data_IF_259772399026
#
_entry.id   IF_259772399026
#
_cell.length_a   1.000
_cell.length_b   1.000
_cell.length_c   1.000
_cell.angle_alpha   90.00
_cell.angle_beta   90.00
_cell.angle_gamma   90.00
#
_symmetry.space_group_name_H-M   'P 1'
#
loop_
_entity.id
_entity.type
_entity.pdbx_description
1 polymer ?
#
# COMPACT_ATOMS: atom_id res chain seq x y z
N UNK A 1 -46.01 10.81 39.03
CA UNK A 1 -45.25 11.23 39.13
C UNK A 1 -44.11 11.29 39.96
N UNK A 2 -42.94 10.88 40.55
CA UNK A 2 -42.64 11.26 41.42
C UNK A 2 -41.06 11.93 41.04
N UNK A 3 -40.32 13.36 41.13
CA UNK A 3 -39.49 14.20 40.61
C UNK A 3 -37.92 13.53 41.37
N UNK A 4 -37.86 12.66 41.61
CA UNK A 4 -36.54 12.66 42.07
C UNK A 4 -35.13 11.78 41.54
N UNK A 5 -35.67 10.80 40.61
CA UNK A 5 -34.50 10.60 39.55
C UNK A 5 -34.30 12.03 38.39
N UNK A 6 -33.47 12.60 38.75
CA UNK A 6 -33.24 13.82 37.80
C UNK A 6 -31.52 14.09 37.38
N UNK A 7 -31.34 14.24 36.33
CA UNK A 7 -30.00 14.52 35.70
C UNK A 7 -28.94 15.13 36.32
N UNK A 8 -27.86 14.88 36.87
CA UNK A 8 -27.00 15.75 37.01
C UNK A 8 -26.52 16.87 36.15
N UNK A 9 -26.67 18.69 35.88
CA UNK A 9 -26.89 18.75 34.85
C UNK A 9 -25.36 20.22 35.47
N UNK A 10 -25.10 20.06 36.56
CA UNK A 10 -24.07 20.69 37.44
C UNK A 10 -23.60 19.76 38.07
N UNK A 11 -22.30 19.58 37.97
CA UNK A 11 -21.15 18.66 38.36
C UNK A 11 -20.92 19.28 39.84
N UNK A 12 -20.65 18.23 41.03
CA UNK A 12 -20.01 19.01 41.91
C UNK A 12 -18.61 19.78 41.52
N UNK A 13 -18.58 21.14 42.68
CA UNK A 13 -17.41 21.88 42.17
C UNK A 13 -16.43 21.09 43.30
N UNK A 14 -15.48 20.63 43.08
CA UNK A 14 -14.16 21.39 44.70
C UNK A 14 -14.07 21.55 45.25
N UNK A 15 -14.32 22.23 46.28
CA UNK A 15 -13.35 22.97 47.43
C UNK A 15 -12.82 22.59 48.19
N UNK A 16 -11.90 23.22 49.18
CA UNK A 16 -11.44 22.06 50.48
C UNK A 16 -12.13 21.93 50.95
N UNK A 17 -12.54 20.27 51.09
CA UNK A 17 -13.41 19.89 52.32
C UNK A 17 -13.02 19.44 53.52
N UNK A 18 -13.33 20.06 54.49
CA UNK A 18 -12.87 19.50 55.61
C UNK A 18 -12.59 18.06 56.06
N UNK A 19 -11.28 17.33 55.82
CA UNK A 19 -10.59 16.42 55.88
C UNK A 19 -10.66 15.82 57.63
N UNK A 20 -11.95 14.69 57.63
CA UNK A 20 -11.51 14.59 59.28
C UNK A 20 -10.35 13.69 59.58
N UNK A 21 -9.90 13.60 60.76
CA UNK A 21 -9.26 12.24 61.02
C UNK A 21 -8.98 11.14 61.08
N UNK A 22 -10.12 10.90 60.09
CA UNK A 22 -10.01 9.38 59.42
C UNK A 22 -9.37 9.02 58.42
N UNK A 23 -8.38 8.07 58.61
CA UNK A 23 -7.43 7.51 57.26
C UNK A 23 -7.87 6.81 56.68
N UNK A 24 -7.96 6.50 55.20
CA UNK A 24 -8.68 5.39 54.26
C UNK A 24 -6.94 4.34 54.02
N UNK A 25 -7.41 3.17 53.85
CA UNK A 25 -6.45 2.13 53.55
C UNK A 25 -5.25 2.69 52.64
N UNK A 26 -6.15 3.27 51.52
CA UNK A 26 -5.37 3.90 50.30
C UNK A 26 -4.45 5.31 50.15
N UNK A 27 -4.54 5.65 51.63
CA UNK A 27 -3.99 6.87 51.86
C UNK A 27 -2.49 6.47 52.86
N UNK A 28 -2.21 5.18 53.00
CA UNK A 28 -1.46 4.67 53.98
C UNK A 28 0.06 4.90 53.15
N UNK A 29 1.26 5.06 53.71
CA UNK A 29 2.75 5.16 52.70
C UNK A 29 2.60 4.22 51.85
N UNK A 30 2.69 4.84 50.53
CA UNK A 30 2.97 3.74 49.57
C UNK A 30 3.49 4.77 48.71
N UNK A 31 5.09 4.30 47.70
CA UNK A 31 5.66 4.54 46.73
C UNK A 31 5.95 5.65 47.34
N UNK A 32 6.78 6.06 48.55
CA UNK A 32 7.39 7.07 49.33
C UNK A 32 8.53 7.77 48.41
N UNK A 33 9.24 6.93 47.42
CA UNK A 33 10.30 7.53 46.30
C UNK A 33 10.13 7.29 45.35
N UNK A 34 10.45 9.24 44.46
CA UNK A 34 9.73 9.24 43.08
C UNK A 34 11.15 8.58 42.42
N UNK A 35 10.95 7.30 41.04
CA UNK A 35 11.92 7.82 40.17
C UNK A 35 12.31 8.33 39.38
N UNK A 36 13.63 8.91 39.21
CA UNK A 36 14.17 10.01 38.36
C UNK A 36 14.76 9.19 37.37
N UNK A 37 14.65 9.66 36.39
CA UNK A 37 15.11 9.25 34.95
C UNK A 37 16.46 9.38 35.25
N UNK A 38 17.02 8.03 34.63
CA UNK A 38 18.89 8.13 34.81
C UNK A 38 19.20 8.26 33.13
N UNK A 39 20.30 8.64 32.96
CA UNK A 39 21.39 8.86 31.57
C UNK A 39 20.89 7.01 30.95
N UNK A 40 20.55 7.87 29.27
CA UNK A 40 20.16 6.60 28.42
C UNK A 40 18.87 5.87 28.08
N UNK A 41 17.90 6.49 29.93
CA UNK A 41 16.31 6.16 29.93
C UNK A 41 15.47 7.38 29.05
N UNK A 42 16.79 8.56 28.18
CA UNK A 42 15.56 9.57 27.66
C UNK A 42 15.55 10.74 28.45
N UNK A 43 14.62 11.59 27.83
CA UNK A 43 14.49 13.06 28.76
C UNK A 43 15.76 13.74 28.98
N UNK A 44 15.32 14.52 30.01
CA UNK A 44 15.81 15.44 30.73
C UNK A 44 17.46 14.99 31.40
N UNK A 45 17.83 13.79 31.69
CA UNK A 45 18.70 13.29 32.28
C UNK A 45 19.81 12.79 31.27
N UNK A 46 19.13 13.34 30.05
CA UNK A 46 20.61 13.29 29.18
C UNK A 46 20.48 14.36 28.16
N UNK A 47 21.88 14.59 28.48
CA UNK A 47 22.94 15.92 27.94
C UNK A 47 23.00 16.20 26.88
N UNK A 48 23.02 15.14 26.02
CA UNK A 48 23.45 15.13 24.37
C UNK A 48 22.48 15.59 23.52
N UNK A 49 22.28 16.35 22.79
CA UNK A 49 21.31 17.02 21.91
C UNK A 49 21.28 16.06 20.66
N UNK A 50 20.20 15.06 20.59
CA UNK A 50 19.93 14.65 19.60
C UNK A 50 19.04 14.93 18.60
N UNK A 51 19.96 14.57 17.04
CA UNK A 51 18.85 14.85 15.92
C UNK A 51 17.85 13.85 15.89
N UNK A 52 16.86 14.39 16.32
CA UNK A 52 15.58 13.76 16.63
C UNK A 52 14.87 13.65 15.43
N UNK A 53 15.27 14.27 14.36
CA UNK A 53 14.03 14.30 12.76
C UNK A 53 15.34 13.75 12.01
N UNK A 54 16.47 13.16 11.84
CA UNK A 54 16.96 12.68 11.45
C UNK A 54 16.91 11.05 11.48
N UNK A 55 17.21 10.91 13.17
CA UNK A 55 16.58 9.58 13.99
C UNK A 55 15.61 9.22 13.53
N UNK A 56 14.34 9.96 13.19
CA UNK A 56 13.18 9.41 12.70
C UNK A 56 12.87 8.66 11.37
N UNK A 57 13.63 9.71 10.31
CA UNK A 57 13.80 9.57 8.99
C UNK A 57 14.43 8.12 8.92
N UNK A 58 15.29 7.65 9.58
CA UNK A 58 16.14 6.69 9.66
C UNK A 58 15.44 5.36 9.75
N UNK A 59 14.78 5.35 11.14
CA UNK A 59 13.81 4.10 11.91
C UNK A 59 12.34 3.56 10.86
N UNK A 60 11.77 5.13 10.30
CA UNK A 60 10.67 4.77 9.35
C UNK A 60 11.49 4.39 7.98
N UNK A 61 12.37 4.91 7.34
CA UNK A 61 13.26 3.33 6.11
C UNK A 61 13.41 2.55 6.29
N UNK A 62 13.97 2.01 8.11
CA UNK A 62 14.09 0.22 7.97
C UNK A 62 12.61 0.23 8.56
N UNK A 63 11.72 0.44 8.85
CA UNK A 63 10.45 -0.05 8.98
C UNK A 63 9.72 -0.21 7.63
N UNK A 64 9.85 0.73 6.79
CA UNK A 64 9.37 0.35 5.25
C UNK A 64 9.99 -0.52 4.60
N UNK A 65 11.63 -0.81 4.53
CA UNK A 65 11.91 -1.87 3.91
C UNK A 65 12.08 -2.81 4.54
N UNK A 66 11.75 -3.26 6.08
CA UNK A 66 11.05 -4.59 6.69
C UNK A 66 9.86 -5.15 5.95
N UNK A 67 9.04 -3.77 6.28
CA UNK A 67 7.01 -4.30 5.61
C UNK A 67 7.42 -4.50 4.03
N UNK A 68 8.46 -4.06 3.21
CA UNK A 68 8.25 -4.13 1.87
C UNK A 68 9.14 -5.90 1.87
N UNK A 69 10.18 -5.99 2.34
CA UNK A 69 11.02 -7.55 2.39
C UNK A 69 12.40 -6.67 1.20
N UNK A 70 12.69 -5.38 1.57
CA UNK A 70 13.70 -5.21 0.89
C UNK A 70 14.90 -4.96 1.85
N UNK A 71 15.97 -4.46 1.32
CA UNK A 71 17.31 -4.05 1.97
C UNK A 71 16.87 -2.21 2.28
N UNK A 72 17.49 -2.02 3.37
CA UNK A 72 17.22 -0.79 4.04
C UNK A 72 18.02 0.27 2.89
N UNK A 73 17.76 0.94 2.53
CA UNK A 73 18.39 1.93 1.86
C UNK A 73 18.89 3.09 2.55
N UNK A 74 20.36 3.24 2.14
CA UNK A 74 21.11 3.85 2.68
C UNK A 74 21.54 5.17 3.09
N UNK A 75 20.37 6.00 1.95
CA UNK A 75 20.07 7.36 2.11
C UNK A 75 18.66 7.69 2.48
N UNK A 76 18.15 8.58 3.21
CA UNK A 76 17.28 9.09 3.20
C UNK A 76 16.94 9.48 1.32
N UNK A 77 16.08 8.82 1.00
CA UNK A 77 15.88 9.16 -0.37
C UNK A 77 14.44 10.76 0.09
N UNK A 78 14.99 11.87 -0.35
CA UNK A 78 13.91 12.80 0.04
C UNK A 78 12.55 13.04 -0.33
N UNK A 79 11.53 12.89 0.68
CA UNK A 79 10.06 12.64 1.01
C UNK A 79 9.51 13.50 -0.42
N UNK A 80 9.20 12.61 -1.67
CA UNK A 80 8.50 12.87 -2.57
C UNK A 80 6.95 12.96 -2.10
N UNK A 81 6.37 14.04 -2.01
CA UNK A 81 4.85 14.55 -1.90
C UNK A 81 4.16 13.63 -1.69
N UNK A 82 3.49 13.00 -0.34
CA UNK A 82 2.88 12.47 0.80
C UNK A 82 1.72 14.09 0.86
N UNK A 83 1.10 14.41 -0.10
CA UNK A 83 -0.05 15.43 0.00
C UNK A 83 -1.12 15.10 0.92
N UNK A 84 -1.07 14.68 2.23
CA UNK A 84 -2.12 14.19 3.18
C UNK A 84 -1.98 14.47 4.77
N UNK A 85 -1.10 15.00 4.68
CA UNK A 85 -1.44 15.51 6.69
C UNK A 85 0.31 16.25 6.38
N UNK A 86 0.48 17.36 5.82
CA UNK A 86 1.22 18.32 6.62
C UNK A 86 0.14 19.16 7.38
N UNK A 87 0.33 19.41 8.44
CA UNK A 87 -0.08 20.32 9.86
C UNK A 87 1.50 20.62 10.42
N UNK A 88 1.42 21.95 10.11
CA UNK A 88 2.50 22.97 10.73
C UNK A 88 3.85 22.94 9.97
N UNK A 89 4.11 23.87 9.22
CA UNK A 89 5.26 24.87 9.17
C UNK A 89 4.71 25.76 8.89
N UNK A 90 4.71 26.88 9.34
CA UNK A 90 4.04 28.08 9.47
C UNK A 90 5.13 29.40 9.41
N UNK A 91 6.01 29.27 8.31
CA UNK A 91 6.80 30.58 7.98
C UNK A 91 6.95 30.71 6.74
N UNK A 92 6.73 32.11 6.30
CA UNK A 92 6.74 32.56 4.87
C UNK A 92 5.99 32.35 3.58
N UNK A 93 4.64 32.93 3.78
CA UNK A 93 3.95 33.42 2.60
C UNK A 93 3.84 34.62 2.84
N UNK A 94 4.42 35.77 2.14
CA UNK A 94 4.43 37.19 2.10
C UNK A 94 3.07 37.58 1.27
N UNK A 95 2.72 38.82 2.40
CA UNK A 95 1.65 39.55 1.82
C UNK A 95 0.67 39.05 0.39
N UNK A 96 0.23 38.75 0.03
CA UNK A 96 -0.26 37.87 -1.52
C UNK A 96 -1.67 38.52 -0.81
N UNK A 97 -2.62 39.58 -1.23
CA UNK A 97 -3.93 39.86 -1.51
C UNK A 97 -4.79 38.58 -1.60
N UNK A 98 -5.71 38.14 -1.00
CA UNK A 98 -6.58 37.03 -1.05
C UNK A 98 -7.40 36.63 -2.62
N UNK A 99 -7.58 38.10 -3.31
CA UNK A 99 -8.36 38.88 -4.44
C UNK A 99 -7.25 38.02 -5.34
N UNK A 100 -6.12 38.66 -5.79
CA UNK A 100 -5.07 38.19 -6.47
C UNK A 100 -4.99 36.69 -6.83
N UNK A 101 -4.70 35.90 -5.68
CA UNK A 101 -4.62 34.50 -5.77
C UNK A 101 -6.05 33.75 -6.42
N UNK A 102 -6.98 34.69 -6.26
CA UNK A 102 -8.01 34.34 -6.52
C UNK A 102 -8.59 34.42 -8.15
N UNK A 103 -8.33 35.57 -8.27
CA UNK A 103 -7.87 36.32 -10.06
C UNK A 103 -7.43 35.21 -10.74
N UNK A 104 -6.20 34.49 -10.33
CA UNK A 104 -4.97 33.49 -11.08
C UNK A 104 -5.48 32.69 -11.17
N UNK A 105 -6.79 31.62 -10.18
CA UNK A 105 -6.97 30.63 -10.16
C UNK A 105 -7.98 30.50 -11.16
N UNK A 106 -8.65 31.68 -11.09
CA UNK A 106 -10.04 31.85 -12.32
C UNK A 106 -9.37 31.84 -13.81
N UNK A 107 -8.13 32.37 -13.69
CA UNK A 107 -7.69 32.40 -15.42
C UNK A 107 -7.17 31.21 -15.21
N UNK A 108 -6.52 30.29 -14.53
CA UNK A 108 -5.98 29.33 -14.96
C UNK A 108 -7.03 27.59 -15.06
N UNK A 109 -8.01 28.26 -14.52
CA UNK A 109 -9.18 27.23 -14.70
C UNK A 109 -10.11 27.81 -16.12
N UNK A 110 -9.91 28.61 -16.22
CA UNK A 110 -10.82 29.15 -17.48
C UNK A 110 -10.78 28.32 -19.38
N UNK A 111 -9.63 28.06 -19.09
CA UNK A 111 -9.30 27.06 -20.20
C UNK A 111 -9.76 25.99 -20.41
N UNK A 112 -10.19 25.12 -18.87
CA UNK A 112 -10.50 24.03 -18.65
C UNK A 112 -12.14 23.92 -18.74
N UNK A 113 -13.12 25.36 -18.14
CA UNK A 113 -14.28 25.29 -18.42
C UNK A 113 -14.92 25.60 -19.40
N UNK A 114 -14.23 25.98 -20.56
CA UNK A 114 -14.13 26.36 -22.11
C UNK A 114 -14.24 25.26 -22.81
N UNK A 115 -15.46 24.70 -22.59
CA UNK A 115 -16.32 23.45 -23.40
C UNK A 115 -16.66 23.89 -24.66
N UNK A 116 -15.61 23.39 -26.03
CA UNK A 116 -16.46 23.67 -27.44
C UNK A 116 -15.50 22.99 -28.34
N UNK A 117 -15.53 21.63 -28.47
CA UNK A 117 -15.16 21.30 -29.96
C UNK A 117 -14.85 22.37 -31.07
N UNK A 118 -13.61 21.54 -31.25
CA UNK A 118 -12.84 22.29 -33.09
C UNK A 118 -11.95 20.92 -32.89
N UNK A 119 -12.61 20.60 -33.90
CA UNK A 119 -11.50 19.12 -34.52
C UNK A 119 -10.73 20.19 -35.55
N UNK A 120 -9.65 20.22 -35.26
CA UNK A 120 -8.44 20.68 -36.08
C UNK A 120 -7.14 20.09 -36.01
N UNK A 121 -7.62 18.71 -37.35
CA UNK A 121 -6.11 18.43 -38.05
C UNK A 121 -5.13 19.63 -38.22
N UNK A 122 -3.80 19.60 -38.22
CA UNK A 122 -2.99 19.73 -38.81
C UNK A 122 -1.30 19.40 -38.71
N UNK A 123 -0.70 18.97 -39.90
CA UNK A 123 0.48 18.47 -40.04
C UNK A 123 1.57 18.88 -39.47
N UNK A 124 3.00 18.20 -39.50
CA UNK A 124 4.45 19.24 -39.57
C UNK A 124 4.79 19.31 -38.67
N UNK A 125 6.06 19.19 -37.89
CA UNK A 125 6.72 19.99 -38.14
C UNK A 125 8.19 19.18 -38.03
N UNK A 126 9.02 18.51 -38.50
CA UNK A 126 10.39 18.63 -38.62
C UNK A 126 11.32 19.77 -38.21
N UNK A 127 12.14 19.38 -36.41
CA UNK A 127 13.21 19.82 -36.32
C UNK A 127 14.36 19.10 -36.03
N UNK A 128 15.11 19.94 -36.69
CA UNK A 128 17.02 19.30 -36.97
C UNK A 128 17.44 19.85 -36.12
N UNK A 129 18.67 19.35 -35.12
CA UNK A 129 19.56 19.92 -33.86
C UNK A 129 20.59 19.00 -33.73
N UNK A 130 21.03 18.49 -35.01
CA UNK A 130 22.88 18.81 -35.13
C UNK A 130 23.98 18.99 -33.58
N UNK A 131 24.26 18.65 -32.80
CA UNK A 131 25.87 18.30 -32.50
C UNK A 131 26.61 17.74 -31.64
N UNK A 132 27.28 17.49 -31.80
CA UNK A 132 28.47 16.44 -31.04
C UNK A 132 28.81 15.51 -31.87
N UNK A 133 28.70 15.31 -33.09
CA UNK A 133 29.89 14.66 -34.48
C UNK A 133 31.20 14.06 -33.86
N UNK A 134 31.58 13.12 -33.15
CA UNK A 134 32.69 12.61 -33.17
C UNK A 134 32.73 11.37 -32.08
N UNK A 135 31.56 11.07 -31.02
CA UNK A 135 31.67 9.97 -30.58
C UNK A 135 30.47 8.88 -30.67
N UNK A 136 29.89 9.77 -31.67
CA UNK A 136 28.11 8.78 -32.27
C UNK A 136 28.68 7.51 -33.03
N UNK A 137 29.54 7.83 -33.83
CA UNK A 137 30.22 6.85 -35.60
C UNK A 137 31.01 5.45 -34.98
N UNK A 138 31.28 5.53 -33.59
CA UNK A 138 32.14 4.00 -33.26
C UNK A 138 30.57 3.67 -32.56
N UNK A 139 29.87 4.25 -31.88
CA UNK A 139 28.36 3.42 -30.91
C UNK A 139 27.20 3.27 -31.91
N UNK A 140 27.07 3.81 -33.04
CA UNK A 140 26.56 3.12 -34.49
C UNK A 140 26.80 1.70 -34.62
N UNK A 141 28.19 1.43 -35.16
CA UNK A 141 28.90 0.03 -35.51
C UNK A 141 28.86 -1.03 -34.56
N UNK A 142 28.34 -0.28 -32.54
CA UNK A 142 28.02 -1.51 -32.12
C UNK A 142 26.94 -1.65 -31.88
N UNK A 143 25.79 -0.69 -31.85
CA UNK A 143 24.58 -0.96 -31.85
C UNK A 143 24.27 -1.96 -33.48
N UNK A 144 24.62 -1.88 -34.40
CA UNK A 144 24.64 -3.14 -35.70
C UNK A 144 25.59 -4.43 -35.49
N UNK A 145 25.71 -4.42 -34.72
CA UNK A 145 26.86 -5.72 -34.27
C UNK A 145 25.81 -6.17 -32.89
N UNK A 146 25.23 -5.44 -32.10
CA UNK A 146 24.37 -5.73 -31.16
C UNK A 146 22.74 -6.09 -31.65
N UNK A 147 22.83 -5.33 -32.90
CA UNK A 147 21.17 -5.45 -33.47
C UNK A 147 21.09 -6.86 -34.60
N UNK A 148 22.66 -7.72 -34.79
CA UNK A 148 23.33 -8.18 -35.61
C UNK A 148 22.80 -9.87 -34.70
N UNK A 149 23.29 -9.77 -33.64
CA UNK A 149 23.36 -10.65 -32.52
C UNK A 149 22.25 -11.11 -32.14
N UNK A 150 21.46 -9.74 -31.93
CA UNK A 150 20.00 -10.20 -31.42
C UNK A 150 19.18 -10.53 -32.21
N UNK A 151 19.70 -10.22 -33.38
CA UNK A 151 18.91 -10.81 -34.80
C UNK A 151 18.77 -12.12 -34.62
N UNK A 152 20.06 -12.50 -35.11
CA UNK A 152 20.72 -14.11 -35.07
C UNK A 152 19.83 -14.73 -33.70
N UNK A 153 20.17 -14.42 -32.65
CA UNK A 153 19.80 -14.78 -31.59
C UNK A 153 18.28 -15.47 -31.68
N UNK A 154 17.23 -14.32 -31.66
CA UNK A 154 15.95 -14.22 -32.03
C UNK A 154 15.59 -15.28 -33.40
N UNK A 155 16.42 -15.18 -34.52
CA UNK A 155 15.89 -16.33 -35.68
C UNK A 155 16.53 -18.11 -34.81
N UNK A 156 17.34 -17.81 -34.17
CA UNK A 156 17.22 -19.22 -33.19
C UNK A 156 16.24 -19.81 -32.33
N UNK A 157 15.72 -18.34 -31.54
CA UNK A 157 14.31 -18.63 -30.29
C UNK A 157 13.26 -19.32 -31.18
N UNK A 158 13.21 -18.24 -32.84
CA UNK A 158 11.86 -18.85 -33.48
C UNK A 158 12.23 -20.56 -34.19
N UNK A 159 13.87 -20.51 -34.48
CA UNK A 159 13.60 -22.02 -35.10
C UNK A 159 13.32 -23.15 -33.85
N UNK A 160 13.67 -23.00 -32.67
CA UNK A 160 13.81 -23.53 -31.31
C UNK A 160 12.14 -23.67 -30.93
N UNK A 161 11.18 -22.46 -31.35
CA UNK A 161 9.91 -22.33 -31.01
C UNK A 161 8.97 -23.52 -31.91
N UNK A 162 9.77 -22.95 -33.38
CA UNK A 162 8.32 -23.49 -34.13
C UNK A 162 9.06 -25.24 -34.25
N UNK A 163 10.20 -25.61 -34.09
CA UNK A 163 10.97 -27.00 -33.78
C UNK A 163 9.72 -27.50 -32.52
N UNK A 164 9.65 -26.38 -31.36
CA UNK A 164 8.63 -27.36 -29.94
C UNK A 164 7.45 -27.62 -30.81
N UNK A 165 6.90 -26.37 -31.25
CA UNK A 165 5.46 -26.89 -32.05
C UNK A 165 5.19 -27.84 -32.52
N UNK A 166 6.84 -28.22 -33.68
CA UNK A 166 5.71 -29.04 -34.85
C UNK A 166 5.97 -30.52 -33.81
N UNK A 167 6.59 -30.51 -32.98
CA UNK A 167 7.11 -31.67 -31.64
C UNK A 167 5.56 -31.91 -30.85
N UNK A 168 5.00 -31.08 -30.29
CA UNK A 168 4.11 -31.07 -30.07
C UNK A 168 3.22 -31.28 -30.65
N UNK A 169 2.59 -31.18 -32.09
CA UNK A 169 1.88 -31.12 -33.31
C UNK A 169 1.90 -32.92 -33.50
N UNK A 170 3.17 -33.13 -33.58
CA UNK A 170 3.61 -34.91 -33.56
C UNK A 170 2.91 -35.37 -32.43
N UNK A 171 3.00 -34.68 -31.70
CA UNK A 171 2.94 -35.78 -30.08
C UNK A 171 1.00 -36.06 -29.83
N UNK A 172 0.34 -35.13 -30.78
CA UNK A 172 -0.85 -34.64 -30.46
C UNK A 172 -1.57 -35.63 -31.45
N UNK A 173 -0.74 -35.57 -32.87
CA UNK A 173 -1.47 -36.90 -33.40
C UNK A 173 -1.07 -38.21 -32.94
N UNK A 174 -0.22 -38.44 -32.65
CA UNK A 174 0.33 -39.81 -32.08
C UNK A 174 -0.61 -40.05 -31.09
N UNK A 175 -0.88 -39.06 -29.88
CA UNK A 175 -1.89 -39.49 -28.75
C UNK A 175 -3.36 -39.11 -29.23
N UNK A 176 -3.59 -38.53 -30.10
CA UNK A 176 -5.06 -37.81 -30.09
C UNK A 176 -5.79 -38.83 -30.72
N UNK A 177 -5.28 -39.81 -31.65
CA UNK A 177 -6.33 -41.33 -31.83
C UNK A 177 -6.52 -42.32 -30.69
N UNK A 178 -7.33 -42.36 -30.20
CA UNK A 178 -7.97 -43.24 -29.02
C UNK A 178 -7.65 -44.79 -29.54
N UNK A 179 -8.08 -44.88 -30.78
CA UNK A 179 -8.30 -46.01 -31.48
C UNK A 179 -6.70 -47.23 -31.59
N UNK A 180 -5.74 -45.83 -31.56
CA UNK A 180 -4.64 -46.65 -31.33
C UNK A 180 -3.65 -46.96 -30.38
N UNK A 181 -4.47 -46.66 -28.94
CA UNK A 181 -3.65 -46.88 -27.76
C UNK A 181 -4.75 -48.09 -27.07
N UNK A 182 -4.30 -49.01 -27.63
CA UNK A 182 -4.80 -50.49 -27.30
C UNK A 182 -4.53 -50.35 -25.48
N UNK A 183 -4.04 -49.77 -24.79
CA UNK A 183 -3.53 -49.51 -23.43
C UNK A 183 -4.87 -48.83 -22.73
N UNK A 184 -5.88 -48.28 -23.16
CA UNK A 184 -6.55 -47.39 -22.43
C UNK A 184 -7.85 -48.17 -22.39
N UNK A 185 -8.10 -48.52 -21.00
CA UNK A 185 -9.62 -49.93 -20.99
C UNK A 185 -10.68 -48.78 -20.82
N UNK A 186 -11.50 -48.96 -21.70
CA UNK A 186 -12.70 -47.93 -22.46
C UNK A 186 -13.76 -47.85 -21.58
N UNK A 187 -13.68 -48.09 -20.43
CA UNK A 187 -14.77 -48.79 -19.15
C UNK A 187 -14.54 -47.22 -18.35
N UNK A 188 -15.31 -46.43 -18.76
CA UNK A 188 -15.87 -45.34 -17.97
C UNK A 188 -16.07 -45.59 -16.75
N UNK A 189 -14.76 -45.29 -15.73
CA UNK A 189 -15.43 -45.52 -13.98
C UNK A 189 -16.02 -44.15 -13.90
N UNK A 190 -17.15 -44.72 -13.79
CA UNK A 190 -18.13 -43.95 -13.53
C UNK A 190 -17.82 -43.00 -11.38
N UNK A 191 -16.73 -42.00 -11.53
CA UNK A 191 -16.53 -41.96 -10.12
C UNK A 191 -17.86 -41.35 -9.24
N UNK A 192 -17.57 -42.25 -8.28
CA UNK A 192 -18.77 -42.29 -6.95
C UNK A 192 -19.47 -40.27 -6.66
N UNK A 193 -18.21 -39.62 -7.17
CA UNK A 193 -18.73 -38.57 -7.03
C UNK A 193 -19.35 -37.69 -8.31
N UNK A 194 -19.77 -38.54 -9.43
CA UNK A 194 -20.48 -37.94 -10.20
C UNK A 194 -21.23 -37.53 -10.55
N UNK A 195 -22.74 -38.64 -9.64
CA UNK A 195 -23.58 -38.30 -9.01
C UNK A 195 -24.18 -37.20 -8.14
N UNK A 196 -23.62 -36.20 -8.28
CA UNK A 196 -24.30 -35.21 -7.48
C UNK A 196 -23.80 -33.95 -8.00
N UNK A 197 -25.30 -33.39 -7.59
CA UNK A 197 -26.32 -32.12 -8.21
C UNK A 197 -25.35 -31.09 -7.98
N UNK A 198 -24.74 -30.86 -6.82
CA UNK A 198 -23.63 -29.51 -6.82
C UNK A 198 -22.18 -30.12 -6.98
N UNK A 199 -21.37 -29.38 -7.72
CA UNK A 199 -19.67 -29.42 -7.89
C UNK A 199 -19.11 -28.29 -7.49
N UNK A 200 -18.47 -28.47 -6.64
CA UNK A 200 -16.91 -27.27 -6.42
C UNK A 200 -17.31 -26.11 -5.93
N UNK A 201 -18.49 -26.02 -4.67
CA UNK A 201 -19.78 -25.09 -4.23
C UNK A 201 -18.43 -23.80 -3.72
N UNK A 202 -17.27 -24.28 -2.64
CA UNK A 202 -16.31 -23.59 -2.13
C UNK A 202 -15.23 -23.38 -2.76
N UNK A 203 -15.37 -23.49 -4.63
CA UNK A 203 -14.01 -23.27 -5.52
C UNK A 203 -13.81 -21.76 -5.30
N UNK A 204 -12.50 -21.26 -4.20
CA UNK A 204 -12.37 -19.80 -4.58
C UNK A 204 -12.75 -18.81 -3.32
N UNK A 205 -13.44 -19.92 -2.36
CA UNK A 205 -13.82 -19.27 -0.89
C UNK A 205 -12.86 -18.73 -0.25
N UNK A 206 -11.64 -19.26 -0.27
CA UNK A 206 -10.39 -19.08 0.78
C UNK A 206 -9.68 -18.02 1.29
N UNK A 207 -10.11 -16.92 0.58
CA UNK A 207 -9.50 -15.73 0.74
C UNK A 207 -11.19 -15.04 1.81
N UNK A 208 -11.99 -15.41 1.62
CA UNK A 208 -13.52 -15.08 2.58
C UNK A 208 -13.31 -15.43 3.94
N UNK A 209 -12.43 -13.65 4.48
CA UNK A 209 -12.27 -14.31 6.17
C UNK A 209 -10.81 -14.34 6.36
N UNK A 210 -9.71 -14.48 5.59
CA UNK A 210 -8.63 -13.96 5.91
C UNK A 210 -8.40 -12.86 5.67
N UNK A 211 -8.67 -12.03 5.03
CA UNK A 211 -8.35 -10.37 5.16
C UNK A 211 -8.35 -10.14 6.74
N UNK A 212 -7.65 -8.98 6.77
CA UNK A 212 -7.63 -8.51 8.58
C UNK A 212 -8.34 -7.22 8.16
N UNK A 213 -9.11 -7.17 8.02
CA UNK A 213 -9.53 -5.85 8.39
C UNK A 213 -10.20 -5.31 9.36
N UNK A 214 -9.92 -3.90 9.62
CA UNK A 214 -10.55 -3.93 10.99
C UNK A 214 -11.97 -2.87 10.92
N UNK A 215 -12.51 -2.94 11.53
CA UNK A 215 -13.89 -2.30 11.56
C UNK A 215 -14.36 -1.76 13.10
N UNK A 216 -13.91 -0.19 12.73
CA UNK A 216 -14.59 0.52 13.74
C UNK A 216 -16.07 0.37 14.11
N UNK A 217 -16.57 -0.64 14.24
CA UNK A 217 -17.81 -0.77 14.87
C UNK A 217 -17.70 -2.00 15.71
N UNK A 218 -18.78 -1.61 16.87
CA UNK A 218 -18.75 -2.95 17.84
C UNK A 218 -20.13 -4.19 17.67
N UNK A 219 -20.54 -3.75 16.87
CA UNK A 219 -21.69 -4.91 16.12
C UNK A 219 -21.08 -5.38 15.11
N UNK A 220 -20.98 -4.83 14.05
CA UNK A 220 -20.28 -4.99 12.93
C UNK A 220 -18.87 -5.77 12.69
N UNK A 221 -17.71 -5.47 13.40
CA UNK A 221 -16.29 -6.22 13.61
C UNK A 221 -16.38 -7.11 13.64
N UNK A 222 -15.32 -8.43 12.72
CA UNK A 222 -15.39 -9.53 12.88
C UNK A 222 -15.42 -10.26 14.13
N UNK A 223 -14.95 -9.45 15.04
CA UNK A 223 -14.82 -9.64 16.20
C UNK A 223 -16.10 -9.84 17.05
N UNK A 224 -16.99 -9.44 17.15
CA UNK A 224 -18.50 -9.14 17.22
C UNK A 224 -18.92 -10.57 16.76
N UNK A 225 -18.84 -10.76 15.54
CA UNK A 225 -19.42 -11.79 14.83
C UNK A 225 -19.63 -13.11 15.04
N UNK A 226 -18.14 -13.55 15.29
CA UNK A 226 -17.35 -14.39 15.74
C UNK A 226 -17.57 -14.82 17.61
N UNK A 227 -17.58 -13.76 17.74
CA UNK A 227 -18.05 -13.62 19.40
C UNK A 227 -19.42 -14.23 19.41
N UNK A 228 -20.92 -13.27 18.88
CA UNK A 228 -22.00 -13.92 18.86
C UNK A 228 -22.34 -15.50 18.07
N UNK A 229 -21.37 -15.49 17.31
CA UNK A 229 -21.76 -17.14 16.35
C UNK A 229 -20.91 -18.40 17.58
N UNK A 230 -20.17 -17.68 18.69
CA UNK A 230 -19.46 -18.87 20.00
C UNK A 230 -20.58 -18.92 20.70
N UNK A 231 -21.21 -18.09 21.47
CA UNK A 231 -21.48 -17.46 22.45
C UNK A 231 -22.83 -17.96 22.46
N UNK A 232 -24.12 -17.36 20.79
CA UNK A 232 -25.56 -17.46 20.61
C UNK A 232 -25.04 -18.35 19.63
N UNK A 233 -26.08 -19.91 20.21
CA UNK A 233 -26.17 -21.09 19.13
C UNK A 233 -27.62 -20.45 18.06
#
# INVERSE_FOLDING_TARGET
MTTAHRPTFDPAKGKEAQRGPAYHQRLLPAHTQLKVRKPGQGGDADHQVRDLRAELLQAEAAHFAKVRGGPVPAEPEPATNTTKRQLENGEDEKEEDPEAKRRRILEETRDIDADSDDAGEDDSSDDDSDDDEDETAELQRELEKIKRERAEKREQEERERAAAEEAEREHDIALGNPLLNPKADFNVKRRWDDDVIFKNQARGTDDKGKKKEFVNDLLRSDFHKRFMSKYVR
#
